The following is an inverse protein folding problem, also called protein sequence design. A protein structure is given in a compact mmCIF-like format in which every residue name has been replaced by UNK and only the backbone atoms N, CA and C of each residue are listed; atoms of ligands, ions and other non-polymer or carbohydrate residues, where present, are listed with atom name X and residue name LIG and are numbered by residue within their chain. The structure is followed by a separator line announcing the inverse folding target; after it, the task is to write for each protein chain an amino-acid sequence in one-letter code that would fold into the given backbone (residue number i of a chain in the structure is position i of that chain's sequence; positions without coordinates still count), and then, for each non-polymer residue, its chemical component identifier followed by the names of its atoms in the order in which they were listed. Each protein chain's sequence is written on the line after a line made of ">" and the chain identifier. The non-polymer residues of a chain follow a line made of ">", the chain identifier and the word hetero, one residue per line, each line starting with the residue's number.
data_IF_427938348704
#
_entry.id   IF_427938348704
#
_cell.length_a   1.000
_cell.length_b   1.000
_cell.length_c   1.000
_cell.angle_alpha   90.00
_cell.angle_beta   90.00
_cell.angle_gamma   90.00
#
_symmetry.space_group_name_H-M   'P 1'
#
loop_
_entity.id
_entity.type
_entity.pdbx_description
1 polymer ?
#
# COMPACT_ATOMS: atom_id res chain seq x y z
N UNK A 1 10.75 -14.73 -14.78
CA UNK A 1 11.08 -13.69 -14.49
C UNK A 1 9.77 -12.80 -13.78
N UNK A 2 9.49 -12.78 -12.37
CA UNK A 2 8.17 -12.15 -12.14
C UNK A 2 8.11 -10.74 -12.86
N UNK A 3 6.02 -11.04 -13.28
CA UNK A 3 6.13 -9.66 -14.04
C UNK A 3 5.26 -8.75 -12.44
N UNK A 4 5.44 -7.30 -12.53
CA UNK A 4 4.87 -6.96 -11.25
C UNK A 4 3.42 -7.00 -11.47
N UNK A 5 3.10 -6.92 -10.01
CA UNK A 5 1.15 -7.02 -10.15
C UNK A 5 0.80 -5.96 -10.88
N UNK A 6 -0.35 -5.40 -11.22
CA UNK A 6 -0.77 -3.91 -11.29
C UNK A 6 -1.89 -3.92 -10.39
N UNK A 7 -1.34 -3.13 -9.80
CA UNK A 7 -2.24 -2.28 -9.00
C UNK A 7 -2.94 -1.03 -9.01
N UNK A 8 -4.57 -1.03 -8.58
CA UNK A 8 -4.98 -0.12 -8.75
C UNK A 8 -4.47 1.23 -8.10
N UNK A 9 -4.35 2.32 -8.09
CA UNK A 9 -4.47 3.33 -7.93
C UNK A 9 -5.31 3.66 -6.64
N UNK A 10 -6.44 3.82 -6.85
CA UNK A 10 -7.82 4.07 -6.12
C UNK A 10 -7.61 3.32 -4.53
N UNK A 11 -6.84 1.94 -4.62
CA UNK A 11 -6.44 0.93 -3.51
C UNK A 11 -5.19 1.57 -2.73
N UNK A 12 -3.93 2.21 -3.63
CA UNK A 12 -3.27 3.03 -3.09
C UNK A 12 -3.26 4.71 -2.41
N UNK A 13 -4.51 5.06 -2.68
CA UNK A 13 -5.22 6.38 -2.26
C UNK A 13 -5.09 5.93 -1.03
N UNK A 14 -6.18 4.66 -0.66
CA UNK A 14 -7.24 3.81 0.24
C UNK A 14 -6.01 3.74 1.79
N UNK A 15 -5.04 3.06 0.95
CA UNK A 15 -3.80 2.02 2.08
C UNK A 15 -3.08 3.25 2.42
N UNK A 16 -2.92 4.70 1.54
CA UNK A 16 -1.78 5.88 2.41
C UNK A 16 -2.89 7.05 2.97
N UNK A 17 -4.26 6.38 2.92
CA UNK A 17 -5.23 7.58 4.03
C UNK A 17 -4.94 8.94 2.85
N UNK A 18 -5.46 9.08 1.62
CA UNK A 18 -4.86 9.82 0.49
C UNK A 18 -3.31 10.79 0.86
N UNK A 19 -2.09 10.08 0.66
CA UNK A 19 -1.16 10.40 0.80
C UNK A 19 -0.84 11.14 1.68
N UNK A 20 -1.90 11.21 3.09
CA UNK A 20 -1.24 11.99 4.52
C UNK A 20 -0.03 12.18 4.59
N UNK A 21 0.28 12.75 5.26
CA UNK A 21 1.73 13.57 5.89
C UNK A 21 1.88 12.51 7.23
N UNK A 22 1.02 12.52 7.95
CA UNK A 22 1.21 11.73 9.57
C UNK A 22 1.24 10.03 8.48
N UNK A 23 1.73 9.22 7.54
CA UNK A 23 2.06 8.37 6.78
C UNK A 23 3.45 8.86 6.16
N UNK A 24 4.52 10.11 5.78
CA UNK A 24 5.04 10.11 4.92
C UNK A 24 6.43 9.64 5.98
N UNK A 25 7.09 8.69 5.49
CA UNK A 25 8.37 8.33 5.78
C UNK A 25 9.24 9.25 5.71
N UNK A 26 9.89 9.70 4.29
CA UNK A 26 10.42 10.31 3.69
C UNK A 26 10.49 10.53 1.92
N UNK A 27 11.36 11.41 2.00
CA UNK A 27 10.97 12.34 0.40
C UNK A 27 12.75 12.46 -0.18
N UNK A 28 12.62 12.12 -1.20
CA UNK A 28 13.87 12.27 -1.96
C UNK A 28 13.90 12.50 -3.32
N UNK A 29 14.67 12.73 -4.30
CA UNK A 29 14.43 13.32 -5.76
C UNK A 29 13.76 12.37 -6.58
N UNK A 30 13.63 11.26 -6.12
CA UNK A 30 13.07 10.24 -6.67
C UNK A 30 11.94 9.95 -6.30
N UNK A 31 11.08 10.76 -5.40
CA UNK A 31 9.78 10.46 -4.82
C UNK A 31 9.23 10.28 -3.00
N UNK A 32 8.40 10.19 -2.83
CA UNK A 32 7.87 10.37 -1.37
C UNK A 32 7.44 8.83 -1.30
N UNK A 33 7.84 8.44 -0.09
CA UNK A 33 7.76 7.34 1.00
C UNK A 33 6.56 7.04 1.42
N UNK A 34 5.64 6.51 1.61
CA UNK A 34 4.60 6.46 2.65
C UNK A 34 4.54 5.09 3.02
N UNK A 35 4.23 4.97 4.49
CA UNK A 35 3.87 3.28 5.12
C UNK A 35 2.09 3.44 5.76
N UNK A 36 2.00 2.11 4.76
CA UNK A 36 0.97 1.52 4.65
C UNK A 36 0.54 0.04 6.18
N UNK A 37 -0.42 -0.16 6.31
CA UNK A 37 -1.03 -1.08 6.84
C UNK A 37 -1.84 -2.31 6.06
N UNK A 38 -1.69 -3.67 4.91
CA UNK A 38 -2.11 -4.00 4.57
C UNK A 38 -2.45 -5.07 5.76
N UNK A 39 -4.08 -5.31 5.89
CA UNK A 39 -4.99 -5.45 6.32
C UNK A 39 -4.80 -7.31 5.78
N UNK A 40 -4.03 -8.02 5.62
CA UNK A 40 -4.61 -9.38 4.84
C UNK A 40 -6.06 -9.92 5.31
N UNK A 41 -7.14 -10.10 4.72
CA UNK A 41 -8.39 -10.39 5.36
C UNK A 41 -8.44 -11.61 5.01
N UNK A 42 -7.97 -12.37 4.39
CA UNK A 42 -8.70 -13.50 3.74
C UNK A 42 -7.17 -14.71 3.62
N UNK A 43 -6.48 -14.61 4.26
CA UNK A 43 -5.36 -15.92 4.45
C UNK A 43 -5.60 -17.13 5.56
N UNK A 44 -6.66 -16.94 6.60
CA UNK A 44 -6.66 -17.68 7.71
C UNK A 44 -8.57 -17.83 7.70
N UNK A 45 -9.23 -17.24 7.06
CA UNK A 45 -10.95 -17.79 7.25
C UNK A 45 -11.52 -18.59 6.38
N UNK A 46 -10.33 -18.90 5.19
CA UNK A 46 -11.30 -20.15 4.02
C UNK A 46 -11.21 -21.00 4.20
N UNK A 47 -10.62 -21.58 5.13
CA UNK A 47 -10.41 -22.81 5.98
C UNK A 47 -11.14 -23.38 7.14
N UNK A 48 -12.35 -22.92 7.52
CA UNK A 48 -13.19 -23.69 8.05
C UNK A 48 -14.80 -23.53 7.75
#
# INVERSE_FOLDING_TARGET
>A
MEEPEEVKFQFLREITNGFSEERKVGEGAFGTVYRVRLRHVLSCLSHY
#
